data_IF_216726295400
#
_entry.id   IF_216726295400
#
_cell.length_a   1.000
_cell.length_b   1.000
_cell.length_c   1.000
_cell.angle_alpha   90.00
_cell.angle_beta   90.00
_cell.angle_gamma   90.00
#
_symmetry.space_group_name_H-M   'P 1'
#
loop_
_entity.id
_entity.type
_entity.pdbx_description
1 polymer ?
#
# COMPACT_ATOMS: atom_id res chain seq x y z
N UNK A 1 -16.65 -36.13 4.69
CA UNK A 1 -15.45 -35.52 5.15
C UNK A 1 -15.23 -33.69 5.10
N UNK A 2 -16.44 -32.82 4.88
CA UNK A 2 -16.38 -31.83 5.22
C UNK A 2 -16.83 -31.12 6.63
N UNK A 3 -16.99 -31.51 7.83
CA UNK A 3 -16.87 -30.96 8.90
C UNK A 3 -15.55 -31.12 9.55
N UNK A 4 -14.43 -32.12 9.31
CA UNK A 4 -13.24 -32.31 9.86
C UNK A 4 -12.02 -31.22 9.46
N UNK A 5 -12.88 -30.98 7.96
CA UNK A 5 -11.74 -29.98 7.31
C UNK A 5 -12.39 -28.34 8.26
N UNK A 6 -13.66 -28.54 8.38
CA UNK A 6 -14.14 -27.14 8.47
C UNK A 6 -13.36 -26.73 10.48
N UNK A 7 -13.27 -27.92 10.87
CA UNK A 7 -12.49 -28.27 12.14
C UNK A 7 -11.11 -28.20 12.34
N UNK A 8 -10.16 -28.49 11.31
CA UNK A 8 -9.20 -28.30 11.26
C UNK A 8 -8.19 -27.18 10.73
N UNK A 9 -9.02 -25.98 9.73
CA UNK A 9 -9.13 -25.33 9.40
C UNK A 9 -10.71 -24.37 9.43
N UNK A 10 -10.20 -24.05 10.71
CA UNK A 10 -11.31 -23.18 11.35
C UNK A 10 -11.28 -21.55 10.58
N UNK A 11 -12.12 -21.22 10.18
CA UNK A 11 -11.76 -19.55 10.04
C UNK A 11 -11.58 -18.71 10.41
N UNK A 12 -10.49 -18.07 9.96
CA UNK A 12 -9.92 -16.68 10.86
C UNK A 12 -11.17 -15.56 12.29
N UNK A 13 -10.67 -15.34 13.13
CA UNK A 13 -11.85 -14.75 14.09
C UNK A 13 -11.79 -13.26 13.47
N UNK A 14 -13.46 -12.75 13.44
CA UNK A 14 -13.66 -11.93 12.71
C UNK A 14 -13.47 -10.83 12.75
N UNK A 15 -12.31 -10.90 14.59
CA UNK A 15 -11.82 -9.61 15.34
C UNK A 15 -10.62 -9.20 14.06
N UNK A 16 -9.81 -10.05 13.26
CA UNK A 16 -8.90 -9.68 12.78
C UNK A 16 -9.76 -9.53 10.48
N UNK A 17 -10.67 -9.51 10.68
CA UNK A 17 -10.79 -8.74 9.49
C UNK A 17 -10.77 -7.20 9.99
N UNK A 18 -10.83 -6.24 8.80
CA UNK A 18 -10.55 -4.93 8.74
C UNK A 18 -12.05 -4.58 9.30
N UNK A 19 -11.47 -3.27 10.28
CA UNK A 19 -12.65 -2.60 11.22
C UNK A 19 -13.24 -1.60 10.46
N UNK A 20 -14.61 -0.98 11.27
CA UNK A 20 -15.27 -0.20 10.65
C UNK A 20 -14.46 1.51 10.48
N UNK A 21 -14.27 1.75 9.42
CA UNK A 21 -13.15 2.94 9.51
C UNK A 21 -11.30 3.04 8.53
N UNK A 22 -11.41 1.58 8.69
CA UNK A 22 -9.88 0.88 7.87
C UNK A 22 -10.01 1.41 6.81
N UNK A 23 -8.96 2.02 6.38
CA UNK A 23 -8.92 2.50 4.76
C UNK A 23 -8.46 1.27 3.87
N UNK A 24 -9.17 0.35 3.06
CA UNK A 24 -9.50 -0.76 2.89
C UNK A 24 -8.45 -0.38 1.30
N UNK A 25 -8.72 0.92 0.76
CA UNK A 25 -8.10 1.48 -0.14
C UNK A 25 -6.81 0.80 -0.98
N UNK A 26 -6.90 -0.19 -2.32
CA UNK A 26 -5.70 -0.54 -2.71
C UNK A 26 -5.34 0.48 -3.10
N UNK A 27 -3.68 0.20 -3.03
CA UNK A 27 -2.56 1.16 -3.19
C UNK A 27 -1.25 0.22 -3.73
N UNK A 28 -0.77 1.04 -4.98
CA UNK A 28 0.30 0.31 -5.84
C UNK A 28 1.46 0.29 -5.03
N UNK A 29 2.44 -0.46 -4.70
CA UNK A 29 3.81 -0.48 -4.21
C UNK A 29 4.75 0.68 -5.07
N UNK A 30 4.98 1.51 -4.65
CA UNK A 30 6.15 2.30 -5.86
C UNK A 30 7.58 1.67 -5.52
N UNK A 31 7.90 0.48 -5.35
CA UNK A 31 8.80 -0.40 -5.64
C UNK A 31 9.03 -1.64 -6.47
N UNK A 32 8.20 -2.42 -5.78
CA UNK A 32 7.16 -3.47 -6.68
C UNK A 32 6.24 -3.51 -7.47
N UNK A 33 5.41 -2.68 -7.57
CA UNK A 33 4.10 -2.77 -7.75
C UNK A 33 3.14 -3.31 -7.72
N UNK A 34 2.89 -3.81 -6.69
CA UNK A 34 2.17 -4.73 -5.78
C UNK A 34 0.98 -3.99 -5.45
N UNK A 35 -0.19 -4.42 -5.61
CA UNK A 35 -1.32 -3.43 -4.70
C UNK A 35 -1.84 -3.97 -3.61
N UNK A 36 -1.86 -3.43 -2.46
CA UNK A 36 -2.23 -3.63 -1.04
C UNK A 36 -2.99 -2.59 -0.49
N UNK A 37 -3.63 -3.24 0.31
CA UNK A 37 -4.64 -2.13 0.67
C UNK A 37 -3.94 -1.26 1.86
N UNK A 38 -3.82 -0.18 1.75
CA UNK A 38 -3.40 0.97 2.61
C UNK A 38 -2.96 1.03 4.11
N UNK A 39 -3.92 -0.26 4.79
CA UNK A 39 -3.26 0.03 6.17
C UNK A 39 -2.52 -1.59 6.39
N UNK A 40 -2.18 -2.11 5.57
CA UNK A 40 -0.88 -3.13 5.68
C UNK A 40 0.50 -2.25 5.26
N UNK A 41 0.38 -1.21 4.43
CA UNK A 41 1.57 -1.35 3.96
C UNK A 41 2.31 0.32 4.90
N UNK A 42 3.31 0.35 4.64
CA UNK A 42 4.17 1.89 4.75
C UNK A 42 3.45 3.12 4.06
N UNK A 43 2.74 4.52 4.19
CA UNK A 43 2.81 5.60 4.05
C UNK A 43 4.12 6.37 4.16
N UNK A 44 4.29 6.99 3.09
CA UNK A 44 5.06 8.18 3.13
C UNK A 44 4.78 9.65 2.76
N UNK A 45 4.53 10.46 3.33
CA UNK A 45 4.07 11.59 3.23
C UNK A 45 5.84 12.41 2.48
N UNK A 46 5.90 13.48 1.38
CA UNK A 46 7.39 13.71 1.15
C UNK A 46 7.01 15.06 1.80
N UNK A 47 8.12 15.51 2.95
CA UNK A 47 7.90 16.71 3.79
C UNK A 47 7.79 17.81 2.85
N UNK A 48 6.83 18.56 2.79
CA UNK A 48 6.39 19.53 2.02
C UNK A 48 7.68 20.99 1.59
N UNK A 49 9.04 20.46 1.59
CA UNK A 49 9.82 21.54 1.21
C UNK A 49 9.93 21.24 -0.40
N UNK A 50 9.50 22.66 -0.70
CA UNK A 50 9.68 23.63 -2.12
C UNK A 50 8.81 22.78 -3.13
N UNK A 51 7.43 23.40 -3.10
CA UNK A 51 7.06 23.76 -4.07
C UNK A 51 7.21 24.74 -4.68
N UNK A 52 8.26 24.80 -6.03
CA UNK A 52 8.13 25.53 -7.40
C UNK A 52 7.32 25.48 -7.99
N UNK A 53 6.52 26.11 -8.26
CA UNK A 53 4.86 26.36 -9.09
C UNK A 53 4.98 26.20 -10.20
N UNK A 54 4.55 24.99 -10.84
CA UNK A 54 4.10 24.90 -12.45
C UNK A 54 2.44 24.99 -12.91
N UNK A 55 1.60 25.11 -13.02
CA UNK A 55 0.16 25.16 -12.87
C UNK A 55 -0.12 23.98 -13.89
N UNK A 56 -1.19 23.04 -12.49
CA UNK A 56 -2.82 22.55 -13.20
C UNK A 56 -3.32 22.94 -14.41
N UNK A 57 -4.04 22.33 -15.37
CA UNK A 57 -5.64 21.75 -15.02
C UNK A 57 -5.75 20.46 -15.60
N UNK A 58 -6.25 19.42 -15.26
CA UNK A 58 -8.03 19.21 -16.12
C UNK A 58 -8.50 18.37 -14.50
N UNK A 59 -9.81 17.95 -14.88
CA UNK A 59 -10.75 17.45 -14.25
C UNK A 59 -11.44 16.62 -14.42
N UNK A 60 -11.39 15.79 -13.66
CA UNK A 60 -12.30 13.99 -13.61
C UNK A 60 -11.87 13.26 -12.66
N UNK A 61 -12.12 13.06 -11.46
CA UNK A 61 -11.84 11.37 -11.22
C UNK A 61 -10.49 11.32 -10.68
N UNK A 62 -9.34 11.52 -9.68
CA UNK A 62 -8.28 11.11 -9.56
C UNK A 62 -7.40 12.31 -8.34
N UNK A 63 -7.65 12.18 -7.37
CA UNK A 63 -6.78 12.63 -6.30
C UNK A 63 -5.35 13.00 -6.65
N UNK A 64 -4.71 14.00 -6.81
CA UNK A 64 -3.02 13.93 -7.07
C UNK A 64 -2.53 13.89 -6.15
N UNK A 65 -2.19 12.24 -5.12
CA UNK A 65 -1.64 12.29 -3.72
C UNK A 65 0.08 11.90 -4.76
N UNK A 66 0.62 13.05 -5.79
CA UNK A 66 1.75 13.23 -6.26
C UNK A 66 2.93 13.35 -5.24
N UNK A 67 2.88 13.01 -3.78
CA UNK A 67 3.65 13.31 -2.86
C UNK A 67 3.49 12.12 -2.01
N UNK A 68 2.80 11.17 -2.08
CA UNK A 68 2.65 10.23 -1.29
C UNK A 68 3.38 8.93 -2.10
N UNK A 69 4.22 8.42 -1.69
CA UNK A 69 4.70 6.99 -1.53
C UNK A 69 4.38 5.83 -0.65
N UNK A 70 4.11 4.78 -1.21
CA UNK A 70 3.13 3.74 -0.83
C UNK A 70 4.65 2.35 -0.99
N UNK A 71 4.61 1.80 0.28
CA UNK A 71 5.59 0.90 0.26
C UNK A 71 4.63 -0.41 1.12
N UNK A 72 5.34 -1.70 0.50
CA UNK A 72 4.61 -2.95 1.52
C UNK A 72 4.97 -3.10 2.69
N UNK A 73 6.24 -2.96 2.63
CA UNK A 73 7.04 -3.31 3.82
C UNK A 73 8.14 -1.89 3.83
N UNK A 74 8.75 -2.39 5.62
CA UNK A 74 10.19 -1.03 5.69
C UNK A 74 11.32 -1.70 4.32
N UNK A 75 11.59 -2.56 4.28
CA UNK A 75 12.31 -3.29 3.22
C UNK A 75 12.09 -2.52 1.66
N UNK A 76 11.05 -2.98 1.63
CA UNK A 76 11.00 -2.58 -0.20
C UNK A 76 11.15 -0.40 -0.12
N UNK A 77 10.67 0.02 0.95
CA UNK A 77 10.96 1.77 1.38
C UNK A 77 12.45 1.96 1.54
N UNK A 78 13.06 1.04 2.09
CA UNK A 78 14.78 0.90 1.77
C UNK A 78 15.42 0.83 0.94
N UNK A 79 15.14 -0.20 0.11
CA UNK A 79 15.56 -0.69 -1.53
C UNK A 79 15.05 0.42 -2.19
N UNK A 80 13.91 1.08 -1.93
CA UNK A 80 13.90 2.07 -3.24
C UNK A 80 14.10 3.29 -2.73
N UNK A 81 14.76 3.83 -1.49
CA UNK A 81 15.62 4.88 -1.14
C UNK A 81 17.21 5.09 -1.07
N UNK A 82 17.09 3.53 -1.34
CA UNK A 82 18.63 3.11 -1.85
C UNK A 82 19.20 3.24 -3.42
N UNK A 83 18.27 2.98 -4.09
CA UNK A 83 18.20 3.40 -5.71
C UNK A 83 17.91 1.52 -6.21
N UNK A 84 17.69 0.67 -5.16
CA UNK A 84 17.65 -0.58 -6.32
C UNK A 84 16.88 -0.67 -6.54
N UNK A 85 17.11 -1.86 -7.87
CA UNK A 85 15.55 -2.10 -8.79
C UNK A 85 14.68 -3.36 -7.84
N UNK A 86 13.73 -3.26 -8.05
CA UNK A 86 12.63 -4.71 -7.36
C UNK A 86 13.19 -5.85 -8.22
N UNK A 87 13.18 -6.88 -7.51
CA UNK A 87 13.99 -8.40 -8.31
C UNK A 87 13.21 -9.38 -7.77
N UNK A 88 11.82 -9.66 -8.52
CA UNK A 88 11.23 -10.59 -7.83
C UNK A 88 11.32 -11.89 -7.66
N UNK A 89 12.33 -12.24 -8.39
CA UNK A 89 13.30 -14.02 -7.94
C UNK A 89 14.37 -13.94 -7.52
N UNK A 90 14.90 -12.88 -6.74
CA UNK A 90 16.15 -12.50 -6.17
C UNK A 90 16.27 -13.17 -4.61
#
# INVERSE_FOLDING_TARGET
MWAFYKFMYPRPPKSMMPQKGDVVTPRTCDFCGNSLAEYRGVLETKPASVTTNTAQPSAGSMETDSNLLFFCNYEHQADYHAGKVYDPNA
#
